data_IF_020995803093
#
_entry.id   IF_020995803093
#
_cell.length_a   1.000
_cell.length_b   1.000
_cell.length_c   1.000
_cell.angle_alpha   90.00
_cell.angle_beta   90.00
_cell.angle_gamma   90.00
#
_symmetry.space_group_name_H-M   'P 1'
#
loop_
_entity.id
_entity.type
_entity.pdbx_description
1 polymer ?
#
# COMPACT_ATOMS: atom_id res chain seq x y z
N UNK A 1 -6.34 26.39 -1.13
CA UNK A 1 -7.45 25.71 -1.65
C UNK A 1 -7.20 24.60 -1.00
N UNK A 2 -8.56 24.44 0.04
CA UNK A 2 -9.19 23.44 0.15
C UNK A 2 -9.11 22.39 -1.42
N UNK A 3 -9.11 21.12 -0.93
CA UNK A 3 -9.12 20.15 -2.07
C UNK A 3 -10.72 19.32 -1.96
N UNK A 4 -11.13 18.89 -3.31
CA UNK A 4 -12.79 19.42 -3.20
C UNK A 4 -13.17 18.35 -2.15
N UNK A 5 -12.29 16.98 -2.23
CA UNK A 5 -13.43 15.88 -1.43
C UNK A 5 -12.44 15.98 0.26
N UNK A 6 -11.79 17.01 0.49
CA UNK A 6 -10.44 17.01 1.52
C UNK A 6 -9.13 17.03 1.48
N UNK A 7 -7.95 16.95 2.39
CA UNK A 7 -6.54 16.72 1.60
C UNK A 7 -6.78 15.49 1.20
N UNK A 8 -5.74 15.48 -0.17
CA UNK A 8 -4.80 14.09 0.00
C UNK A 8 -3.68 14.62 -0.57
N UNK A 9 -2.41 13.67 -0.74
CA UNK A 9 -1.15 13.98 -1.09
C UNK A 9 -0.81 12.53 -2.02
N UNK A 10 -0.14 12.99 -2.79
CA UNK A 10 0.60 11.91 -3.31
C UNK A 10 1.62 11.26 -2.87
N UNK A 11 1.92 10.29 -2.96
CA UNK A 11 3.37 9.45 -2.32
C UNK A 11 4.01 9.00 -3.62
N UNK A 12 5.42 9.15 -3.42
CA UNK A 12 6.51 8.38 -4.34
C UNK A 12 6.89 7.55 -3.55
N UNK A 13 7.36 6.22 -3.94
CA UNK A 13 8.23 5.81 -3.24
C UNK A 13 9.29 5.62 -3.86
N UNK A 14 10.45 5.74 -3.12
CA UNK A 14 11.90 5.51 -3.93
C UNK A 14 12.58 4.20 -4.75
N UNK A 15 12.63 4.47 -5.50
CA UNK A 15 13.05 3.31 -6.98
C UNK A 15 14.62 3.70 -7.08
N UNK A 16 15.15 2.53 -7.25
CA UNK A 16 16.72 2.78 -7.52
C UNK A 16 16.77 2.61 -8.23
N UNK A 17 16.41 1.93 -9.34
CA UNK A 17 16.47 2.20 -10.87
C UNK A 17 15.58 2.88 -11.58
N UNK A 18 15.95 3.97 -12.25
CA UNK A 18 15.61 5.00 -13.07
C UNK A 18 14.70 4.89 -13.90
N UNK A 19 14.79 3.42 -14.77
CA UNK A 19 14.22 2.87 -15.71
C UNK A 19 12.67 2.54 -15.46
N UNK A 20 12.86 2.92 -14.10
CA UNK A 20 11.84 1.32 -13.55
C UNK A 20 10.22 2.47 -13.36
N UNK A 21 9.17 2.19 -13.56
CA UNK A 21 8.04 3.31 -13.57
C UNK A 21 7.68 2.94 -12.51
N UNK A 22 7.78 4.51 -11.54
CA UNK A 22 6.99 4.89 -10.37
C UNK A 22 6.02 4.88 -10.28
N UNK A 23 5.65 4.19 -9.30
CA UNK A 23 4.43 4.12 -8.40
C UNK A 23 4.04 5.33 -7.55
N UNK A 24 2.88 6.11 -7.95
CA UNK A 24 2.14 7.11 -7.16
C UNK A 24 0.83 6.54 -6.26
N UNK A 25 1.03 6.56 -4.99
CA UNK A 25 0.25 6.34 -4.18
C UNK A 25 -0.89 7.03 -3.64
N UNK A 26 -2.27 7.24 -3.22
CA UNK A 26 -3.16 7.95 -2.57
C UNK A 26 -3.31 7.49 -1.52
N UNK A 27 -3.26 7.63 -0.36
CA UNK A 27 -3.13 6.32 0.97
C UNK A 27 -3.82 7.56 1.66
N UNK A 28 -5.49 7.36 1.90
CA UNK A 28 -6.43 8.22 2.51
C UNK A 28 -6.96 6.94 3.62
N UNK A 29 -8.00 7.67 4.65
CA UNK A 29 -8.37 6.80 5.84
C UNK A 29 -9.89 6.08 4.55
N UNK A 30 -10.19 5.03 5.25
CA UNK A 30 -11.56 4.57 4.53
C UNK A 30 -13.30 5.33 4.46
N UNK A 31 -12.84 6.16 5.33
CA UNK A 31 -13.99 7.24 5.48
C UNK A 31 -13.63 8.48 4.66
N UNK A 32 -12.94 8.10 4.21
CA UNK A 32 -12.65 9.50 3.07
C UNK A 32 -13.85 9.47 1.09
N UNK A 33 -14.13 10.64 1.45
CA UNK A 33 -15.23 10.70 0.20
C UNK A 33 -15.19 10.42 -0.93
N UNK A 34 -13.67 10.35 -1.63
CA UNK A 34 -13.29 9.54 -2.79
C UNK A 34 -13.12 8.36 -3.27
N UNK A 35 -13.65 7.48 -2.40
CA UNK A 35 -14.04 6.02 -2.56
C UNK A 35 -15.29 5.56 -2.86
N UNK A 36 -16.27 7.20 -2.50
CA UNK A 36 -17.65 6.87 -3.26
C UNK A 36 -17.99 7.10 -4.49
N UNK A 37 -16.58 7.96 -4.87
CA UNK A 37 -16.54 8.41 -6.27
C UNK A 37 -17.93 7.06 -7.04
N UNK A 38 -18.43 7.44 -8.26
CA UNK A 38 -19.72 6.49 -8.91
C UNK A 38 -18.91 6.51 -9.99
N UNK A 39 -19.03 7.52 -11.15
CA UNK A 39 -18.52 7.48 -12.40
C UNK A 39 -17.10 7.95 -12.49
N UNK A 40 -16.53 7.76 -13.86
CA UNK A 40 -14.83 7.70 -14.53
C UNK A 40 -15.27 9.60 -13.97
N UNK A 41 -16.19 10.51 -14.30
CA UNK A 41 -15.92 11.36 -15.09
C UNK A 41 -15.67 12.26 -13.66
N UNK A 42 -16.79 11.36 -12.06
CA UNK A 42 -15.95 12.44 -10.79
C UNK A 42 -14.84 11.88 -10.58
N UNK A 43 -13.88 10.94 -10.83
CA UNK A 43 -12.59 10.65 -10.80
C UNK A 43 -11.92 11.26 -11.10
N UNK A 44 -12.10 11.82 -12.79
CA UNK A 44 -11.07 12.38 -13.06
C UNK A 44 -11.46 13.73 -12.91
N UNK A 45 -12.33 14.62 -12.49
CA UNK A 45 -12.73 15.80 -12.04
C UNK A 45 -11.95 16.24 -10.75
N UNK A 46 -12.30 14.62 -9.81
CA UNK A 46 -11.17 15.10 -8.13
C UNK A 46 -10.22 15.21 -8.24
N UNK A 47 -9.36 14.02 -9.40
CA UNK A 47 -8.13 14.07 -9.11
C UNK A 47 -7.36 15.66 -9.92
N UNK A 48 -8.03 16.16 -11.29
CA UNK A 48 -7.37 17.91 -11.81
C UNK A 48 -8.07 18.37 -10.45
N UNK A 49 -9.04 18.14 -10.16
CA UNK A 49 -8.61 19.49 -8.61
C UNK A 49 -7.69 19.19 -7.63
N UNK A 50 -7.66 18.11 -7.31
CA UNK A 50 -6.66 17.90 -6.03
C UNK A 50 -5.63 17.81 -6.35
N UNK A 51 -5.22 17.65 -7.67
CA UNK A 51 -3.48 17.80 -8.08
C UNK A 51 -3.65 18.67 -9.83
N UNK A 52 -4.02 19.41 -9.49
CA UNK A 52 -3.78 20.41 -10.49
C UNK A 52 -2.68 20.78 -11.63
N UNK A 53 -1.43 20.49 -10.76
CA UNK A 53 -0.03 20.14 -11.38
C UNK A 53 0.19 19.07 -12.16
N UNK A 54 -0.96 17.93 -11.92
CA UNK A 54 -0.76 16.63 -13.11
C UNK A 54 -1.42 16.88 -14.56
N UNK A 55 -1.10 16.49 -15.05
CA UNK A 55 -1.78 16.94 -16.87
C UNK A 55 -2.32 15.12 -16.65
N UNK A 56 -3.95 15.28 -15.61
CA UNK A 56 -4.88 14.05 -15.84
C UNK A 56 -5.55 12.98 -16.94
N UNK A 57 -5.38 14.50 -18.20
CA UNK A 57 -6.39 14.06 -19.42
C UNK A 57 -4.92 13.16 -20.26
N UNK A 58 -3.72 13.15 -19.70
CA UNK A 58 -2.94 12.33 -20.62
C UNK A 58 -2.13 11.17 -19.69
N UNK A 59 -2.62 11.26 -18.70
CA UNK A 59 -1.85 9.96 -17.87
C UNK A 59 -2.84 9.32 -17.16
N UNK A 60 -3.94 9.59 -16.94
CA UNK A 60 -5.27 8.44 -16.50
C UNK A 60 -6.24 8.63 -17.82
N UNK A 61 -6.13 7.61 -18.31
CA UNK A 61 -7.31 7.16 -19.39
C UNK A 61 -8.96 6.91 -18.65
N UNK A 62 -10.09 6.90 -19.50
CA UNK A 62 -11.08 6.81 -19.54
C UNK A 62 -11.29 5.50 -18.70
N UNK A 63 -10.27 4.44 -19.30
CA UNK A 63 -10.31 2.92 -18.86
C UNK A 63 -10.24 2.97 -17.66
N UNK A 64 -8.74 3.56 -16.95
CA UNK A 64 -8.17 3.59 -15.65
C UNK A 64 -9.74 4.56 -14.45
N UNK A 65 -9.55 5.77 -15.10
CA UNK A 65 -11.06 6.23 -14.59
C UNK A 65 -12.21 5.27 -14.61
N UNK A 66 -12.56 4.92 -15.36
CA UNK A 66 -13.86 3.85 -14.99
C UNK A 66 -13.38 2.45 -13.95
N UNK A 67 -11.99 1.67 -14.31
CA UNK A 67 -11.83 0.74 -13.17
C UNK A 67 -11.73 0.94 -11.75
N UNK A 68 -11.39 2.68 -11.85
CA UNK A 68 -11.28 2.97 -10.07
C UNK A 68 -12.91 3.23 -9.46
N UNK A 69 -13.82 3.65 -10.62
CA UNK A 69 -15.42 4.22 -10.30
C UNK A 69 -15.70 2.75 -10.06
N UNK A 70 -15.71 1.65 -10.61
CA UNK A 70 -16.56 0.71 -10.38
C UNK A 70 -15.83 -0.73 -10.00
N UNK A 71 -14.60 -0.75 -9.37
CA UNK A 71 -13.91 -1.62 -9.09
C UNK A 71 -14.12 -2.20 -7.29
N UNK A 72 -14.48 -3.31 -7.18
CA UNK A 72 -14.47 -3.46 -5.91
C UNK A 72 -13.21 -3.62 -5.31
N UNK A 73 -12.87 -2.70 -4.16
CA UNK A 73 -11.45 -2.33 -3.79
C UNK A 73 -11.21 -4.19 -3.35
N UNK A 74 -9.70 -4.32 -3.34
CA UNK A 74 -9.36 -5.28 -2.23
C UNK A 74 -9.24 -4.91 -0.81
N UNK A 75 -9.58 -5.84 -0.47
CA UNK A 75 -9.08 -6.16 1.38
C UNK A 75 -7.63 -5.82 1.82
N UNK A 76 -7.27 -5.36 2.72
CA UNK A 76 -5.90 -4.98 3.24
C UNK A 76 -6.57 -5.86 4.80
N UNK A 77 -5.04 -6.86 5.60
CA UNK A 77 -5.63 -6.74 7.18
C UNK A 77 -5.70 -5.28 7.63
N UNK A 78 -6.50 -5.44 8.86
CA UNK A 78 -6.49 -4.36 9.91
C UNK A 78 -5.22 -4.69 10.36
N UNK A 79 -4.18 -3.35 10.66
CA UNK A 79 -2.63 -3.83 11.37
C UNK A 79 -2.66 -4.44 12.54
N UNK A 80 -1.68 -5.57 12.82
CA UNK A 80 -1.89 -6.58 14.05
C UNK A 80 -0.48 -7.01 13.88
N UNK A 81 -0.32 -8.40 14.82
CA UNK A 81 1.00 -8.47 14.94
C UNK A 81 0.83 -9.68 15.92
N UNK A 82 1.36 -10.84 15.81
CA UNK A 82 1.80 -12.00 17.09
C UNK A 82 2.14 -11.65 17.60
N UNK A 83 2.50 -12.17 18.97
CA UNK A 83 2.98 -12.13 20.02
C UNK A 83 4.09 -13.28 20.10
N UNK A 84 3.93 -14.18 19.54
CA UNK A 84 4.65 -15.79 19.48
C UNK A 84 5.26 -15.55 18.07
N UNK A 85 5.98 -15.56 18.25
CA UNK A 85 6.40 -15.43 16.39
C UNK A 85 7.17 -17.23 16.02
N UNK A 86 7.74 -18.18 17.29
CA UNK A 86 8.19 -19.11 16.95
C UNK A 86 7.43 -20.10 17.64
N UNK A 87 7.75 -21.35 17.80
CA UNK A 87 7.19 -22.83 18.36
C UNK A 87 8.40 -24.17 17.92
N UNK A 88 8.68 -24.49 19.20
CA UNK A 88 9.48 -25.85 19.22
C UNK A 88 8.08 -27.24 18.95
N UNK A 89 8.16 -27.93 18.39
CA UNK A 89 7.59 -29.09 18.49
C UNK A 89 8.67 -30.31 18.49
N UNK A 90 7.79 -31.39 18.61
CA UNK A 90 9.03 -33.02 19.14
C UNK A 90 9.52 -32.88 17.06
N UNK A 91 10.95 -32.74 16.90
CA UNK A 91 11.84 -32.46 15.60
C UNK A 91 11.88 -31.64 14.69
N UNK A 92 11.03 -30.50 15.23
CA UNK A 92 11.35 -29.11 14.66
C UNK A 92 11.08 -28.24 15.22
N UNK A 93 11.27 -26.85 14.20
CA UNK A 93 10.51 -25.73 14.80
C UNK A 93 9.82 -25.34 13.60
N UNK A 94 8.77 -24.31 13.91
CA UNK A 94 7.98 -23.33 13.09
C UNK A 94 8.45 -22.19 14.03
N UNK A 95 7.86 -21.01 12.52
CA UNK A 95 8.25 -19.86 12.98
C UNK A 95 7.50 -18.80 12.13
N UNK A 96 7.09 -17.62 12.01
CA UNK A 96 6.06 -16.68 11.49
C UNK A 96 7.14 -15.89 10.72
N UNK A 97 6.59 -15.44 9.91
CA UNK A 97 7.67 -13.92 8.98
C UNK A 97 6.69 -13.42 8.12
N UNK A 98 7.02 -12.26 7.79
CA UNK A 98 6.41 -10.70 7.51
C UNK A 98 4.70 -10.97 7.41
N UNK A 99 3.94 -10.97 6.65
CA UNK A 99 2.35 -10.73 6.72
C UNK A 99 2.11 -11.74 7.93
N UNK A 100 2.56 -12.76 8.26
CA UNK A 100 1.83 -13.74 9.03
C UNK A 100 2.60 -13.06 10.32
N UNK A 101 3.41 -13.18 10.55
CA UNK A 101 3.81 -12.41 12.01
C UNK A 101 3.31 -10.60 11.96
N UNK A 102 3.20 -10.26 11.38
CA UNK A 102 2.83 -8.65 11.38
C UNK A 102 2.28 -8.20 9.97
N UNK A 103 1.38 -7.27 10.27
CA UNK A 103 0.69 -6.65 9.19
C UNK A 103 0.40 -5.29 9.67
N UNK A 104 0.77 -4.24 8.78
CA UNK A 104 0.83 -2.89 8.96
C UNK A 104 0.53 -1.96 7.34
N UNK A 105 -0.05 -0.61 7.71
CA UNK A 105 -0.33 0.39 6.52
C UNK A 105 0.87 0.18 5.42
N UNK A 106 0.45 0.09 4.04
CA UNK A 106 1.22 0.27 3.28
C UNK A 106 1.91 1.77 2.92
N UNK A 107 1.37 2.43 3.99
CA UNK A 107 2.31 3.65 4.08
C UNK A 107 3.52 4.33 3.73
N UNK A 108 4.28 3.43 4.49
CA UNK A 108 5.55 3.42 4.66
C UNK A 108 6.23 2.71 3.75
N UNK A 109 5.95 1.70 3.29
CA UNK A 109 6.51 1.36 2.10
C UNK A 109 7.28 0.09 2.40
N UNK A 110 7.26 -0.37 3.74
CA UNK A 110 8.28 -1.40 4.35
C UNK A 110 7.76 -2.60 4.91
N UNK A 111 6.56 -3.15 4.28
CA UNK A 111 6.03 -4.84 4.41
C UNK A 111 7.08 -5.76 3.90
N UNK A 112 7.67 -5.38 3.03
CA UNK A 112 8.50 -6.51 2.12
C UNK A 112 9.98 -6.35 2.91
N UNK A 113 10.67 -4.96 3.32
CA UNK A 113 11.35 -4.43 4.28
C UNK A 113 12.13 -5.55 5.48
N UNK A 114 10.60 -5.22 6.43
CA UNK A 114 10.53 -5.89 7.55
C UNK A 114 10.22 -7.80 7.33
N UNK A 115 9.57 -7.73 6.64
CA UNK A 115 9.62 -9.18 6.08
C UNK A 115 11.11 -10.23 5.63
N UNK A 116 11.62 -9.07 4.94
CA UNK A 116 13.19 -9.30 4.54
C UNK A 116 14.10 -9.07 5.73
N UNK A 117 13.89 -8.62 7.03
CA UNK A 117 14.76 -8.11 8.19
C UNK A 117 14.20 -9.63 8.71
N UNK A 118 13.17 -10.24 8.96
CA UNK A 118 12.65 -11.39 9.76
C UNK A 118 13.45 -12.46 9.27
N UNK A 119 13.79 -12.84 7.86
CA UNK A 119 14.43 -13.54 7.36
C UNK A 119 15.58 -13.61 7.82
N UNK A 120 16.55 -12.33 7.75
CA UNK A 120 17.59 -12.34 7.76
C UNK A 120 18.28 -12.42 9.68
N UNK A 121 16.63 -12.43 10.42
CA UNK A 121 17.23 -12.60 11.79
C UNK A 121 17.03 -13.71 11.88
N UNK A 122 15.93 -14.58 11.20
CA UNK A 122 15.56 -15.99 11.68
C UNK A 122 17.07 -16.83 11.38
N UNK A 123 18.08 -16.37 10.00
CA UNK A 123 19.15 -16.41 9.79
C UNK A 123 20.11 -16.60 10.14
N UNK A 124 20.26 -15.69 10.93
CA UNK A 124 21.20 -15.22 12.45
C UNK A 124 20.83 -16.12 13.73
N UNK A 125 19.58 -16.14 14.14
CA UNK A 125 19.47 -17.16 15.27
C UNK A 125 19.53 -19.00 14.64
N UNK A 126 19.56 -19.24 13.84
CA UNK A 126 19.46 -20.44 13.25
C UNK A 126 21.30 -20.85 13.08
N UNK A 127 21.93 -19.49 12.72
CA UNK A 127 23.86 -20.12 13.11
C UNK A 127 24.40 -20.13 14.26
N UNK A 128 23.89 -18.92 15.18
CA UNK A 128 24.58 -18.54 16.64
C UNK A 128 23.88 -19.82 17.28
N UNK A 129 22.80 -20.39 17.17
CA UNK A 129 22.02 -21.47 17.97
C UNK A 129 23.17 -23.03 17.78
#
# INVERSE_FOLDING_TARGET
>A
KKAPLGKARLGLLPVADPTFPRTANVILPASHPVWRLQTPAEVRDWLKQTFPQLPVDQVVSDAEASEFAYLRAGEFPAPCYSPALHLLVEGAGVVLVGDAAHAFPPDIGQGVNSALADVMMLQTALVEA
#
